data_IF_677952592896
#
_entry.id   IF_677952592896
#
_cell.length_a   1.000
_cell.length_b   1.000
_cell.length_c   1.000
_cell.angle_alpha   90.00
_cell.angle_beta   90.00
_cell.angle_gamma   90.00
#
_symmetry.space_group_name_H-M   'P 1'
#
loop_
_entity.id
_entity.type
_entity.pdbx_description
1 polymer ?
#
# COMPACT_ATOMS: atom_id res chain seq x y z
N UNK A 1 -25.15 -20.86 4.96
CA UNK A 1 -25.13 -19.07 5.15
C UNK A 1 -24.16 -19.57 6.16
N UNK A 2 -22.86 -19.75 5.44
CA UNK A 2 -21.79 -19.99 6.63
C UNK A 2 -20.81 -18.74 7.24
N UNK A 3 -21.67 -18.30 8.38
CA UNK A 3 -20.95 -17.12 9.17
C UNK A 3 -19.40 -17.20 8.99
N UNK A 4 -18.81 -15.92 8.22
CA UNK A 4 -17.82 -15.90 8.01
C UNK A 4 -16.58 -15.81 9.57
N UNK A 5 -16.68 -16.88 9.98
CA UNK A 5 -15.99 -17.52 11.01
C UNK A 5 -15.00 -17.77 10.79
N UNK A 6 -14.22 -17.72 9.51
CA UNK A 6 -12.78 -17.92 8.72
C UNK A 6 -12.11 -16.47 9.49
N UNK A 7 -12.47 -16.28 10.76
CA UNK A 7 -12.09 -14.05 10.99
C UNK A 7 -10.89 -14.29 11.15
N UNK A 8 -9.82 -14.92 11.91
CA UNK A 8 -8.53 -14.87 12.02
C UNK A 8 -7.42 -14.78 10.96
N UNK A 9 -7.85 -15.80 9.46
CA UNK A 9 -7.07 -15.56 8.44
C UNK A 9 -7.37 -14.33 7.77
N UNK A 10 -8.56 -14.00 7.28
CA UNK A 10 -9.17 -12.74 7.03
C UNK A 10 -8.88 -11.56 7.53
N UNK A 11 -8.80 -10.90 9.10
CA UNK A 11 -8.24 -10.35 9.63
C UNK A 11 -6.76 -10.10 9.26
N UNK A 12 -5.87 -11.40 9.63
CA UNK A 12 -4.35 -11.09 9.24
C UNK A 12 -4.24 -10.90 7.91
N UNK A 13 -4.88 -11.16 6.74
CA UNK A 13 -4.64 -10.94 5.44
C UNK A 13 -4.65 -9.47 5.19
N UNK A 14 -5.95 -8.99 5.90
CA UNK A 14 -6.59 -7.27 5.79
C UNK A 14 -5.29 -6.56 6.23
N UNK A 15 -4.82 -6.85 7.48
CA UNK A 15 -3.94 -6.16 8.67
C UNK A 15 -2.66 -6.29 7.53
N UNK A 16 -1.95 -6.99 6.85
CA UNK A 16 -1.02 -7.67 6.48
C UNK A 16 -0.42 -6.80 4.93
N UNK A 17 -1.98 -6.78 4.38
CA UNK A 17 -2.20 -5.63 2.92
C UNK A 17 -2.39 -4.37 3.22
N UNK A 18 -3.08 -4.14 4.57
CA UNK A 18 -3.27 -2.97 5.16
C UNK A 18 -1.55 -2.00 5.24
N UNK A 19 -1.17 -3.12 5.64
CA UNK A 19 0.68 -2.82 6.33
C UNK A 19 1.07 -2.15 5.13
N UNK A 20 1.06 -2.77 3.94
CA UNK A 20 1.64 -3.01 3.12
C UNK A 20 1.70 -1.63 1.60
N UNK A 21 0.52 -1.63 1.87
CA UNK A 21 -0.02 0.04 1.29
C UNK A 21 0.14 0.95 1.89
N UNK A 22 0.37 1.10 3.26
CA UNK A 22 0.05 1.93 4.01
C UNK A 22 1.98 2.99 4.54
N UNK A 23 2.33 1.58 5.01
CA UNK A 23 4.34 1.96 5.49
C UNK A 23 4.86 2.03 3.97
N UNK A 24 6.09 2.54 4.36
CA UNK A 24 7.36 2.32 3.53
C UNK A 24 7.76 0.94 3.23
N UNK A 25 8.18 0.09 2.46
CA UNK A 25 8.95 -1.05 2.51
C UNK A 25 10.11 -0.89 3.66
N UNK A 26 10.97 -0.34 3.86
CA UNK A 26 12.41 -0.42 4.45
C UNK A 26 11.92 -0.02 6.43
N UNK A 27 10.11 0.69 6.61
CA UNK A 27 9.80 0.84 7.67
C UNK A 27 9.84 -0.51 8.72
N UNK A 28 10.00 0.02 10.08
CA UNK A 28 9.86 -1.19 11.05
C UNK A 28 8.64 -2.45 10.58
N UNK A 29 7.58 -1.27 10.44
CA UNK A 29 6.39 -2.21 11.00
C UNK A 29 6.12 -3.19 9.48
N UNK A 30 6.61 -2.74 8.10
CA UNK A 30 6.51 -3.35 6.66
C UNK A 30 7.62 -4.49 6.36
N UNK A 31 8.89 -3.71 6.64
CA UNK A 31 10.37 -4.61 6.46
C UNK A 31 10.19 -6.59 6.58
N UNK A 32 9.64 -6.62 7.49
CA UNK A 32 9.37 -8.13 8.28
C UNK A 32 7.95 -8.88 7.20
N UNK A 33 7.47 -7.74 6.84
CA UNK A 33 5.93 -8.65 5.79
C UNK A 33 6.66 -8.68 4.79
N UNK A 34 7.20 -7.87 3.78
CA UNK A 34 7.91 -7.61 2.63
C UNK A 34 9.41 -8.98 2.19
N UNK A 35 9.96 -8.80 3.72
CA UNK A 35 10.65 -10.46 3.36
C UNK A 35 9.88 -11.36 4.16
N UNK A 36 8.66 -11.24 4.55
CA UNK A 36 8.10 -13.10 4.91
C UNK A 36 7.23 -13.49 3.12
N UNK A 37 6.95 -12.25 2.42
CA UNK A 37 6.25 -12.50 1.56
C UNK A 37 7.13 -12.94 0.07
N UNK A 38 8.39 -12.29 -0.06
CA UNK A 38 9.84 -13.09 -0.72
C UNK A 38 9.88 -14.37 -0.43
N UNK A 39 9.41 -14.95 0.96
CA UNK A 39 9.98 -16.02 0.85
C UNK A 39 8.84 -17.01 0.46
N UNK A 40 9.20 -18.40 0.88
CA UNK A 40 8.17 -19.17 0.22
C UNK A 40 7.35 -19.28 1.42
N UNK A 41 5.92 -20.02 1.02
CA UNK A 41 5.27 -20.50 2.71
C UNK A 41 4.00 -19.62 3.22
N UNK A 42 4.22 -18.32 2.64
CA UNK A 42 3.21 -17.76 2.87
C UNK A 42 1.77 -17.68 2.45
N UNK A 43 1.67 -18.35 1.13
CA UNK A 43 0.57 -19.10 0.50
C UNK A 43 -0.57 -19.76 1.89
N UNK A 44 0.18 -20.50 2.41
CA UNK A 44 -0.27 -21.83 3.25
C UNK A 44 -1.42 -20.82 4.29
N UNK A 45 -0.72 -19.94 4.74
CA UNK A 45 -1.79 -18.80 5.89
C UNK A 45 -2.79 -17.68 4.74
N UNK A 46 -2.66 -17.72 3.62
CA UNK A 46 -3.69 -16.74 2.92
C UNK A 46 -4.97 -17.56 2.97
N UNK A 47 -5.86 -17.08 2.74
CA UNK A 47 -7.09 -17.27 2.61
C UNK A 47 -7.95 -17.00 1.62
N UNK A 48 -6.97 -17.95 0.88
CA UNK A 48 -7.38 -18.05 -1.04
C UNK A 48 -6.99 -19.22 -1.28
N UNK A 49 -7.48 -20.07 -2.80
CA UNK A 49 -6.73 -21.12 -3.59
C UNK A 49 -6.14 -21.11 -3.44
N UNK A 50 -5.16 -22.19 -4.00
CA UNK A 50 -3.14 -22.24 -3.69
C UNK A 50 -3.15 -22.33 -5.53
N UNK A 51 -3.93 -22.08 -6.42
CA UNK A 51 -4.09 -21.88 -7.67
C UNK A 51 -3.99 -20.90 -8.23
N UNK A 52 -4.75 -19.77 -7.33
CA UNK A 52 -4.84 -18.41 -6.97
C UNK A 52 -3.29 -17.51 -6.89
N UNK A 53 -3.00 -18.17 -5.62
CA UNK A 53 -1.90 -18.05 -4.89
C UNK A 53 -0.51 -18.12 -5.93
N UNK A 54 -0.40 -19.27 -6.67
CA UNK A 54 1.00 -20.00 -7.05
C UNK A 54 1.67 -18.98 -8.33
N UNK A 55 0.96 -18.37 -8.89
CA UNK A 55 1.76 -17.04 -9.91
C UNK A 55 2.15 -16.04 -9.00
N UNK A 56 1.51 -15.82 -7.80
CA UNK A 56 1.93 -14.48 -7.24
C UNK A 56 3.06 -14.66 -6.38
N UNK A 57 3.48 -15.85 -6.02
CA UNK A 57 4.64 -16.25 -5.62
C UNK A 57 5.84 -16.15 -6.09
N UNK A 58 5.67 -16.72 -7.06
CA UNK A 58 7.05 -16.01 -8.15
C UNK A 58 6.79 -14.85 -8.57
N UNK A 59 6.01 -14.17 -8.52
CA UNK A 59 5.92 -12.11 -8.91
C UNK A 59 6.63 -11.90 -7.87
N UNK A 60 6.02 -12.30 -6.51
CA UNK A 60 7.06 -11.86 -5.22
C UNK A 60 8.51 -11.60 -4.66
N UNK A 61 8.78 -12.91 -5.83
CA UNK A 61 10.37 -13.25 -5.83
C UNK A 61 10.81 -12.61 -7.04
N UNK A 62 10.38 -12.08 -7.99
CA UNK A 62 10.86 -11.87 -9.22
C UNK A 62 11.76 -10.93 -9.13
N UNK A 63 12.86 -10.82 -9.87
CA UNK A 63 13.92 -9.49 -9.80
C UNK A 63 13.07 -8.33 -10.35
N UNK A 64 13.57 -7.11 -10.05
CA UNK A 64 13.44 -6.72 -10.74
C UNK A 64 14.05 -4.77 -10.89
N UNK A 65 14.51 -4.11 -11.76
CA UNK A 65 15.51 -3.15 -11.81
C UNK A 65 15.24 -2.17 -11.08
N UNK A 66 14.54 -1.65 -11.02
CA UNK A 66 13.77 -0.96 -9.70
C UNK A 66 13.63 -1.55 -8.07
N UNK A 67 14.15 -1.17 -7.22
CA UNK A 67 14.11 -1.50 -5.74
C UNK A 67 12.85 -1.08 -5.37
N UNK A 68 12.24 -2.00 -3.79
CA UNK A 68 11.27 -1.72 -3.81
C UNK A 68 11.08 -0.20 -2.87
N UNK A 69 11.69 0.35 -2.38
CA UNK A 69 12.19 1.98 -1.69
C UNK A 69 11.44 2.91 -2.69
N UNK A 70 12.35 2.62 -3.57
CA UNK A 70 12.07 3.77 -5.31
C UNK A 70 10.61 3.58 -5.69
N UNK A 71 10.33 1.96 -5.89
CA UNK A 71 8.95 1.89 -6.19
C UNK A 71 7.86 2.09 -5.43
N UNK A 72 8.14 2.39 -4.03
CA UNK A 72 7.11 2.69 -3.33
C UNK A 72 6.73 4.62 -3.42
N UNK A 73 7.88 4.97 -3.27
CA UNK A 73 8.15 6.39 -3.26
C UNK A 73 7.19 6.98 -4.98
N UNK A 74 7.67 6.13 -5.88
CA UNK A 74 7.10 6.29 -7.51
C UNK A 74 5.47 6.44 -7.01
N UNK A 75 4.71 5.25 -6.74
CA UNK A 75 3.38 4.64 -6.57
C UNK A 75 2.37 5.71 -5.41
N UNK A 76 2.99 5.86 -4.34
CA UNK A 76 2.12 6.12 -3.53
C UNK A 76 2.52 7.53 -2.86
N UNK A 77 4.00 8.07 -2.88
CA UNK A 77 4.73 9.51 -2.93
C UNK A 77 4.73 10.84 -3.27
N UNK A 78 5.11 10.34 -4.62
CA UNK A 78 5.47 11.59 -5.79
C UNK A 78 6.82 11.25 -5.59
N UNK A 79 7.21 12.48 -6.77
CA UNK A 79 6.26 13.94 -6.92
C UNK A 79 5.60 14.06 -7.95
N UNK A 80 5.83 12.74 -8.96
CA UNK A 80 4.85 13.01 -10.34
C UNK A 80 3.34 12.63 -9.94
N UNK A 81 2.38 12.83 -10.75
CA UNK A 81 0.98 12.37 -10.54
C UNK A 81 1.12 10.69 -10.15
N UNK A 82 -0.16 10.10 -8.81
CA UNK A 82 0.76 8.98 -8.98
C UNK A 82 0.22 8.09 -9.95
N UNK A 83 0.35 6.95 -10.30
CA UNK A 83 -0.89 6.14 -11.25
C UNK A 83 -1.66 5.86 -10.78
N UNK A 84 -1.81 5.21 -9.76
CA UNK A 84 -2.82 4.81 -8.64
C UNK A 84 -3.42 5.13 -7.52
N UNK A 85 -3.46 6.45 -7.10
CA UNK A 85 -3.88 7.03 -5.52
C UNK A 85 -4.84 6.75 -5.36
N UNK A 86 -4.28 5.81 -3.57
CA UNK A 86 -4.63 5.03 -3.05
C UNK A 86 -6.22 5.54 -2.07
N UNK A 87 -6.30 7.17 -2.12
CA UNK A 87 -7.23 7.43 -1.64
C UNK A 87 -9.00 7.25 -2.55
N UNK A 88 -9.88 6.66 -1.98
CA UNK A 88 -11.16 6.74 -2.63
C UNK A 88 -11.90 7.30 -2.98
N UNK A 89 -11.68 8.83 -2.24
CA UNK A 89 -12.44 10.10 -3.04
C UNK A 89 -11.87 10.50 -4.20
N UNK A 90 -10.89 9.59 -5.13
CA UNK A 90 -9.93 10.41 -6.40
C UNK A 90 -11.12 9.37 -7.08
N UNK A 91 -11.55 8.63 -7.16
CA UNK A 91 -12.63 7.72 -7.75
C UNK A 91 -13.57 7.55 -7.88
N UNK A 92 -14.36 8.38 -6.80
CA UNK A 92 -15.36 8.52 -6.41
C UNK A 92 -16.04 9.82 -6.36
N UNK A 93 -15.31 10.92 -6.37
CA UNK A 93 -15.18 12.14 -6.69
C UNK A 93 -15.50 12.55 -8.09
N UNK A 94 -16.13 13.13 -8.66
CA UNK A 94 -16.07 13.34 -10.16
C UNK A 94 -15.07 14.33 -10.41
N UNK A 95 -14.69 15.06 -9.33
CA UNK A 95 -13.74 15.94 -9.74
C UNK A 95 -12.13 15.62 -9.09
N UNK A 96 -11.97 14.15 -8.96
CA UNK A 96 -10.74 13.64 -8.45
C UNK A 96 -9.74 13.96 -7.46
N UNK A 97 -10.69 14.37 -6.59
CA UNK A 97 -9.82 15.42 -5.61
C UNK A 97 -9.46 14.52 -3.92
N UNK A 98 -8.21 14.77 -3.94
CA UNK A 98 -7.91 13.64 -2.97
C UNK A 98 -8.17 14.65 -1.45
N UNK A 99 -8.69 14.16 -0.36
CA UNK A 99 -9.55 14.30 0.93
C UNK A 99 -8.95 14.35 1.83
N UNK A 100 -7.47 14.99 2.42
CA UNK A 100 -6.69 14.76 3.53
C UNK A 100 -7.13 15.13 4.57
N UNK A 101 -7.80 14.53 5.68
CA UNK A 101 -8.42 15.37 6.86
C UNK A 101 -7.01 15.41 7.87
N UNK A 102 -6.69 16.83 7.67
CA UNK A 102 -5.49 17.41 8.73
C UNK A 102 -6.04 17.34 9.68
N UNK A 103 -5.35 16.16 10.50
CA UNK A 103 -5.58 16.08 12.04
C UNK A 103 -4.20 17.71 12.02
N UNK A 104 -4.80 19.00 12.51
CA UNK A 104 -3.91 20.22 12.42
C UNK A 104 -3.98 20.41 14.08
N UNK A 105 -2.69 19.77 14.51
CA UNK A 105 -1.70 20.16 16.07
C UNK A 105 -1.20 20.82 15.43
N UNK A 106 -1.04 21.99 15.71
CA UNK A 106 -0.31 22.96 15.87
C UNK A 106 1.48 22.81 15.84
N UNK A 107 1.94 22.60 15.02
CA UNK A 107 3.44 22.97 14.82
C UNK A 107 3.57 24.00 13.70
N UNK A 108 3.86 25.07 14.17
CA UNK A 108 4.39 25.83 13.78
C UNK A 108 5.96 25.70 12.97
N UNK A 109 5.61 25.64 11.53
CA UNK A 109 7.06 25.50 10.90
C UNK A 109 7.07 26.95 9.62
N UNK A 110 8.18 27.02 9.69
CA UNK A 110 8.62 28.43 8.83
C UNK A 110 8.91 28.44 8.26
N UNK A 111 8.72 29.69 7.71
CA UNK A 111 7.91 29.99 5.90
C UNK A 111 9.10 29.48 4.69
N UNK A 112 9.17 27.93 4.28
CA UNK A 112 10.23 27.93 3.34
C UNK A 112 9.88 26.40 2.42
N UNK A 113 8.85 25.59 2.81
CA UNK A 113 8.82 24.83 2.08
C UNK A 113 7.25 24.85 1.45
N UNK A 114 6.99 25.43 0.70
CA UNK A 114 5.62 25.62 -0.13
C UNK A 114 5.71 23.97 -0.98
N UNK A 115 5.11 22.66 -0.36
CA UNK A 115 5.06 21.19 -0.76
C UNK A 115 3.39 21.57 -1.93
N UNK A 116 3.90 21.72 -3.81
CA UNK A 116 2.78 21.81 -4.27
C UNK A 116 2.35 20.91 -4.18
N UNK A 117 0.67 20.77 -4.01
CA UNK A 117 -0.37 19.89 -4.66
C UNK A 117 -0.15 19.02 -6.02
N UNK A 118 -0.42 17.34 -5.12
CA UNK A 118 -0.45 16.69 -6.44
C UNK A 118 -2.09 16.84 -7.19
N UNK A 119 -2.04 17.74 -8.54
CA UNK A 119 -3.07 17.62 -9.42
C UNK A 119 -2.73 16.30 -10.15
N UNK A 120 -3.92 15.41 -9.76
CA UNK A 120 -4.63 14.65 -10.57
C UNK A 120 -4.98 15.11 -11.88
N UNK A 121 -3.48 15.12 -13.04
CA UNK A 121 -3.45 14.92 -14.31
C UNK A 121 -4.49 14.43 -15.10
N UNK A 122 -5.21 14.83 -15.90
CA UNK A 122 -6.48 14.78 -16.72
C UNK A 122 -5.78 13.27 -17.98
#
# INVERSE_FOLDING_TARGET
MTHFSQRDNFSTAARVLGALFYYAPDSAEASALVSALSNDGWQAQWPLEKTTLSPLVAQFQAEADESLPQAWQRLFVGPYALPSPPWGSVWLDREKRVVWRLHAGSASVDAGQRYPVCYAAK
#
